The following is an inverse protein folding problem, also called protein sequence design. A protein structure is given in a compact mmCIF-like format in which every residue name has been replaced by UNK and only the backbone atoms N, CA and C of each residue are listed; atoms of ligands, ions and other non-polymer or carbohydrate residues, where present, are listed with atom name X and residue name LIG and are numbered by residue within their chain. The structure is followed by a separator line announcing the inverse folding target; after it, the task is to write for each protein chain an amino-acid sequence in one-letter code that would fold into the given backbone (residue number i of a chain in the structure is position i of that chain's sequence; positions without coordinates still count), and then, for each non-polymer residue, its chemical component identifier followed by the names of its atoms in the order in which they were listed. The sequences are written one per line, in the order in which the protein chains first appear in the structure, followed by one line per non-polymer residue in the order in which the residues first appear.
data_IF_409050197245
#
_entry.id   IF_409050197245
#
_cell.length_a   1.000
_cell.length_b   1.000
_cell.length_c   1.000
_cell.angle_alpha   90.00
_cell.angle_beta   90.00
_cell.angle_gamma   90.00
#
_symmetry.space_group_name_H-M   'P 1'
#
loop_
_entity.id
_entity.type
_entity.pdbx_description
1 polymer ?
#
# COMPACT_ATOMS: atom_id res chain seq x y z
N UNK A 1 -6.56 -15.21 -21.15
CA UNK A 1 -6.09 -14.90 -19.68
C UNK A 1 -5.61 -12.97 -19.27
N UNK A 2 -7.17 -12.31 -19.14
CA UNK A 2 -6.94 -11.41 -18.63
C UNK A 2 -5.96 -10.21 -19.76
N UNK A 3 -4.59 -10.90 -20.81
CA UNK A 3 -4.01 -9.86 -21.50
C UNK A 3 -2.65 -8.72 -21.00
N UNK A 4 -2.72 -8.76 -19.61
CA UNK A 4 -1.70 -7.74 -19.20
C UNK A 4 -0.55 -8.00 -19.29
N UNK A 5 0.42 -7.11 -19.00
CA UNK A 5 1.76 -6.65 -19.36
C UNK A 5 2.50 -7.57 -17.61
N UNK A 6 3.08 -8.92 -17.67
CA UNK A 6 3.71 -9.22 -16.67
C UNK A 6 5.18 -8.48 -16.50
N UNK A 7 5.15 -8.17 -15.41
CA UNK A 7 6.81 -7.82 -15.06
C UNK A 7 7.01 -7.99 -13.86
N UNK A 8 8.28 -9.21 -13.84
CA UNK A 8 8.40 -9.63 -13.02
C UNK A 8 9.81 -8.68 -12.02
N UNK A 9 9.43 -8.83 -10.79
CA UNK A 9 10.52 -8.20 -9.78
C UNK A 9 11.27 -9.15 -8.85
N UNK A 10 12.19 -8.38 -8.21
CA UNK A 10 13.16 -9.29 -6.82
C UNK A 10 12.33 -9.65 -5.90
N UNK A 11 11.10 -8.97 -5.61
CA UNK A 11 10.59 -9.48 -4.47
C UNK A 11 8.90 -10.03 -4.77
N UNK A 12 8.27 -8.89 -5.46
CA UNK A 12 7.34 -9.31 -6.18
C UNK A 12 7.00 -9.09 -7.84
N UNK A 13 6.00 -10.12 -8.24
CA UNK A 13 5.76 -9.79 -9.20
C UNK A 13 4.47 -9.22 -9.96
N UNK A 14 4.53 -7.97 -11.08
CA UNK A 14 3.22 -7.30 -10.99
C UNK A 14 2.76 -7.77 -12.79
N UNK A 15 0.84 -7.62 -12.38
CA UNK A 15 0.23 -8.26 -13.59
C UNK A 15 -0.54 -6.31 -14.07
N UNK A 16 -0.21 -6.33 -14.94
CA UNK A 16 -0.56 -4.75 -15.05
C UNK A 16 0.07 -3.63 -13.57
N UNK A 17 -1.09 -2.77 -13.88
CA UNK A 17 -1.07 -1.96 -12.63
C UNK A 17 -1.35 -2.15 -10.88
N UNK A 18 -2.65 -3.14 -11.56
CA UNK A 18 -3.61 -3.78 -10.63
C UNK A 18 -3.43 -4.89 -9.76
N UNK A 19 -2.36 -5.32 -9.81
CA UNK A 19 -2.12 -6.68 -9.08
C UNK A 19 -0.36 -7.02 -8.93
N UNK A 20 -0.38 -6.86 -7.44
CA UNK A 20 1.38 -7.67 -6.96
C UNK A 20 1.55 -9.20 -6.58
N UNK A 21 1.78 -9.63 -7.12
CA UNK A 21 2.03 -11.14 -6.79
C UNK A 21 3.61 -11.35 -5.54
N UNK A 22 3.17 -11.07 -4.21
CA UNK A 22 4.45 -11.27 -3.18
C UNK A 22 5.27 -12.48 -3.90
N UNK A 23 6.92 -12.98 -3.07
CA UNK A 23 7.35 -13.89 -2.92
C UNK A 23 7.32 -14.26 -1.83
N UNK A 24 6.96 -13.56 -0.83
CA UNK A 24 6.75 -13.81 0.80
C UNK A 24 5.62 -13.59 1.12
N UNK A 25 5.29 -14.17 2.49
CA UNK A 25 3.97 -13.47 3.06
C UNK A 25 4.26 -11.43 3.55
N UNK A 26 3.70 -10.88 2.81
CA UNK A 26 3.35 -9.25 3.09
C UNK A 26 2.91 -9.53 4.41
N UNK A 27 2.26 -7.86 4.47
CA UNK A 27 1.61 -7.35 5.64
C UNK A 27 -0.23 -7.86 5.24
N UNK A 28 -0.97 -8.14 6.25
CA UNK A 28 -2.40 -8.42 5.99
C UNK A 28 -2.20 -9.92 6.11
N UNK A 29 -3.22 -10.68 6.85
CA UNK A 29 -4.04 -12.20 6.69
C UNK A 29 -3.99 -12.03 5.11
N UNK A 30 -4.78 -11.36 4.51
CA UNK A 30 -4.85 -12.20 2.94
C UNK A 30 -4.21 -11.29 2.17
N UNK A 31 -3.45 -10.69 1.87
CA UNK A 31 -2.20 -9.33 1.69
C UNK A 31 -2.38 -8.40 1.87
N UNK A 32 -2.46 -7.27 0.85
CA UNK A 32 -2.40 -5.82 1.47
C UNK A 32 -3.37 -5.32 -0.36
N UNK A 33 -4.13 -4.15 0.54
CA UNK A 33 -4.71 -3.26 -0.54
C UNK A 33 -3.90 -1.99 -0.49
N UNK A 34 -2.98 -1.70 -1.97
CA UNK A 34 -3.12 -0.66 -2.28
C UNK A 34 -3.52 0.29 -3.05
N UNK A 35 -3.80 1.83 -1.96
CA UNK A 35 -4.40 3.18 -2.65
C UNK A 35 -3.68 4.29 -2.87
N UNK A 36 -3.86 4.39 -4.21
CA UNK A 36 -3.55 5.47 -4.77
C UNK A 36 -3.55 6.78 -4.76
N UNK A 37 -2.60 8.44 -4.03
CA UNK A 37 -2.79 9.05 -3.88
C UNK A 37 -2.03 10.11 -4.05
N UNK A 38 -2.46 11.82 -4.51
CA UNK A 38 -1.48 12.58 -4.84
C UNK A 38 -0.95 13.25 -3.81
N UNK A 39 -0.97 13.23 -2.48
CA UNK A 39 -0.40 13.17 -1.28
C UNK A 39 -0.79 12.17 -0.09
N UNK A 40 0.29 11.39 0.22
CA UNK A 40 0.04 10.38 1.54
C UNK A 40 -0.42 11.08 2.57
N UNK A 41 0.27 12.15 2.88
CA UNK A 41 0.05 13.25 4.44
C UNK A 41 -1.62 13.36 4.49
N UNK A 42 -2.17 14.11 3.29
CA UNK A 42 -3.38 14.37 3.36
C UNK A 42 -4.28 13.53 3.52
N UNK A 43 -3.96 12.32 3.25
CA UNK A 43 -4.92 10.86 3.36
C UNK A 43 -4.44 10.63 4.59
N UNK A 44 -3.62 10.68 5.57
CA UNK A 44 -3.69 10.37 6.96
C UNK A 44 -4.28 11.10 7.52
N UNK A 45 -3.94 12.40 7.62
CA UNK A 45 -4.79 13.40 7.91
C UNK A 45 -6.60 13.59 8.23
N UNK A 46 -6.98 13.32 6.86
CA UNK A 46 -7.94 13.01 6.32
C UNK A 46 -8.59 11.37 7.55
N UNK A 47 -8.26 10.25 7.54
CA UNK A 47 -8.54 9.04 8.37
C UNK A 47 -7.95 9.34 9.78
N UNK A 48 -7.39 10.34 10.14
CA UNK A 48 -7.21 10.59 11.37
C UNK A 48 -8.15 11.20 11.93
N UNK A 49 -8.94 12.12 11.08
CA UNK A 49 -10.29 12.41 11.74
C UNK A 49 -11.75 10.87 11.85
N UNK A 50 -11.43 9.73 11.39
CA UNK A 50 -11.89 8.98 11.91
C UNK A 50 -11.05 8.09 13.09
N UNK A 51 -10.28 8.27 13.59
CA UNK A 51 -9.41 7.65 14.48
C UNK A 51 -8.24 6.41 13.97
N UNK A 52 -8.68 6.27 12.40
CA UNK A 52 -7.19 5.56 12.20
C UNK A 52 -5.85 6.23 11.86
N UNK A 53 -4.68 5.39 12.82
CA UNK A 53 -3.62 5.56 12.23
C UNK A 53 -2.75 5.03 11.49
N UNK A 54 -1.44 5.09 11.19
CA UNK A 54 -0.38 5.05 10.33
C UNK A 54 0.26 4.28 11.12
N UNK A 55 0.71 2.54 10.52
CA UNK A 55 1.70 2.07 11.43
C UNK A 55 2.87 3.12 10.98
N UNK A 56 3.66 3.30 12.09
CA UNK A 56 4.77 4.10 11.71
C UNK A 56 5.60 4.15 11.72
N UNK A 57 6.11 2.35 11.30
CA UNK A 57 7.27 1.50 11.02
C UNK A 57 7.24 1.62 9.54
N UNK A 58 6.34 1.82 8.83
CA UNK A 58 6.12 1.54 7.69
C UNK A 58 5.91 2.65 6.90
N UNK A 59 6.05 3.74 6.98
CA UNK A 59 6.28 5.23 7.02
C UNK A 59 7.64 5.34 6.17
N UNK A 60 7.77 5.67 4.90
CA UNK A 60 9.09 5.85 3.98
C UNK A 60 8.51 6.80 3.12
N UNK A 61 9.92 7.89 3.23
CA UNK A 61 10.23 9.32 2.95
C UNK A 61 10.71 9.22 1.55
N UNK A 62 10.25 10.12 0.85
CA UNK A 62 10.94 10.33 -0.26
C UNK A 62 10.70 12.04 -0.73
N UNK A 63 12.41 12.24 -0.48
CA UNK A 63 12.30 13.40 -0.17
C UNK A 63 11.96 14.00 1.11
N UNK A 64 11.06 14.99 0.77
CA UNK A 64 10.49 15.65 2.12
C UNK A 64 8.60 15.55 2.15
N UNK A 65 8.23 14.66 1.25
CA UNK A 65 7.35 13.49 1.32
C UNK A 65 6.95 12.19 1.59
N UNK A 66 6.08 11.78 2.11
CA UNK A 66 5.66 10.55 2.50
C UNK A 66 5.31 10.09 1.20
N UNK A 67 6.08 8.52 1.34
CA UNK A 67 5.83 8.00 -0.29
C UNK A 67 4.97 6.44 -0.23
N UNK A 68 5.50 5.99 1.47
CA UNK A 68 4.64 4.99 1.87
C UNK A 68 3.99 5.00 3.15
N UNK A 69 2.77 4.46 3.29
CA UNK A 69 2.25 4.49 5.23
C UNK A 69 0.95 3.55 5.02
N UNK A 70 0.90 2.32 6.05
CA UNK A 70 0.12 1.28 6.33
C UNK A 70 -0.67 1.87 7.15
N UNK A 71 -1.57 1.18 7.18
CA UNK A 71 -2.93 2.21 8.34
C UNK A 71 -2.86 0.51 9.71
N UNK A 72 -3.44 1.08 10.51
CA UNK A 72 -2.97 -0.29 11.85
C UNK A 72 -4.30 -0.88 12.10
N UNK A 73 -5.16 -0.61 10.69
CA UNK A 73 -6.04 -1.28 11.00
C UNK A 73 -5.84 -2.63 9.74
N UNK A 74 -6.61 -3.81 9.61
CA UNK A 74 -7.12 -4.61 8.83
C UNK A 74 -8.28 -4.20 8.18
N UNK A 75 -8.72 -4.56 6.67
CA UNK A 75 -10.02 -4.44 6.26
C UNK A 75 -10.19 -5.39 5.73
N UNK A 76 -11.32 -6.76 6.22
CA UNK A 76 -11.40 -8.10 5.65
C UNK A 76 -10.84 -8.64 5.60
N UNK A 77 -9.80 -8.93 6.61
CA UNK A 77 -8.14 -9.40 6.48
C UNK A 77 -6.98 -8.99 5.78
N UNK A 78 -7.36 -7.45 4.93
CA UNK A 78 -6.42 -7.00 4.30
C UNK A 78 -5.65 -5.88 4.62
N UNK A 79 -4.41 -5.80 4.74
CA UNK A 79 -3.43 -4.79 5.11
C UNK A 79 -3.54 -3.60 4.03
N UNK A 80 -4.01 -2.38 4.64
CA UNK A 80 -3.95 -0.96 3.70
C UNK A 80 -3.06 -0.28 3.92
N UNK A 81 -2.41 -0.31 2.73
CA UNK A 81 -1.71 1.58 2.23
C UNK A 81 -2.13 2.47 1.45
N UNK A 82 -1.34 3.71 1.81
CA UNK A 82 -1.72 4.39 0.68
C UNK A 82 0.17 4.50 0.25
N UNK A 83 -0.04 4.63 -1.21
CA UNK A 83 0.78 4.91 -2.28
C UNK A 83 1.42 6.56 -2.85
N UNK A 84 2.04 7.34 -2.66
CA UNK A 84 2.24 8.59 -3.32
C UNK A 84 2.63 7.89 -4.92
N UNK A 85 1.64 8.52 -6.26
CA UNK A 85 1.51 8.51 -7.30
C UNK A 85 2.30 9.97 -7.94
#
# INVERSE_FOLDING_TARGET
MLGMQLKEGANSDFVGDSFEFMKSAGRGAKGHIAVGTLSVERALEWFAGFGVKPVAETIKMKGNHISVAYLDNEICGFAVHFVRK
#
